data_IF_455310032416
#
_entry.id   IF_455310032416
#
_cell.length_a   1.000
_cell.length_b   1.000
_cell.length_c   1.000
_cell.angle_alpha   90.00
_cell.angle_beta   90.00
_cell.angle_gamma   90.00
#
_symmetry.space_group_name_H-M   'P 1'
#
loop_
_entity.id
_entity.type
_entity.pdbx_description
1 polymer ?
#
# COMPACT_ATOMS: atom_id res chain seq x y z
N UNK A 1 3.47 -72.16 -4.10
CA UNK A 1 4.66 -71.11 -4.02
C UNK A 1 5.42 -70.46 -5.07
N UNK A 2 4.54 -69.29 -5.32
CA UNK A 2 5.46 -68.44 -6.07
C UNK A 2 5.50 -66.76 -5.21
N UNK A 3 6.12 -66.78 -4.50
CA UNK A 3 6.08 -65.17 -3.68
C UNK A 3 6.43 -64.09 -4.36
N UNK A 4 5.73 -62.97 -4.86
CA UNK A 4 5.98 -61.95 -5.40
C UNK A 4 6.86 -61.19 -4.25
N UNK A 5 8.14 -61.00 -4.65
CA UNK A 5 8.98 -59.52 -3.89
C UNK A 5 8.23 -58.69 -4.20
N UNK A 6 7.67 -57.51 -3.40
CA UNK A 6 7.81 -55.92 -3.85
C UNK A 6 9.21 -55.95 -3.52
N UNK A 7 9.83 -55.13 -4.78
CA UNK A 7 10.80 -54.22 -3.95
C UNK A 7 10.40 -53.02 -3.51
N UNK A 8 10.65 -52.93 -1.92
CA UNK A 8 10.34 -51.42 -1.52
C UNK A 8 11.80 -50.38 -1.84
N UNK A 9 10.88 -49.24 -2.51
CA UNK A 9 12.14 -48.52 -2.70
C UNK A 9 12.31 -47.85 -1.45
N UNK A 10 13.42 -48.18 -0.82
CA UNK A 10 13.72 -47.18 0.24
C UNK A 10 14.24 -45.69 -0.37
N UNK A 11 13.35 -44.59 0.59
CA UNK A 11 13.44 -43.32 0.31
C UNK A 11 14.96 -43.13 0.95
N UNK A 12 15.99 -42.96 0.59
CA UNK A 12 17.33 -42.54 1.57
C UNK A 12 17.27 -41.11 1.66
N UNK A 13 16.63 -40.66 3.00
CA UNK A 13 16.78 -39.32 3.30
C UNK A 13 18.13 -38.93 3.79
N UNK A 14 17.77 -38.29 2.95
CA UNK A 14 19.39 -37.18 2.65
C UNK A 14 19.85 -36.62 4.44
N UNK A 15 20.81 -37.05 4.78
CA UNK A 15 21.27 -36.87 6.10
C UNK A 15 21.18 -34.98 6.44
N UNK A 16 21.35 -34.74 7.59
CA UNK A 16 21.99 -33.28 7.80
C UNK A 16 22.84 -32.42 7.16
N UNK A 17 23.63 -33.54 6.84
CA UNK A 17 24.91 -33.12 5.86
C UNK A 17 24.73 -32.44 4.59
N UNK A 18 23.39 -32.59 3.88
CA UNK A 18 23.22 -31.83 3.14
C UNK A 18 22.81 -30.71 2.82
N UNK A 19 22.19 -29.92 4.43
CA UNK A 19 21.90 -28.67 4.98
C UNK A 19 23.04 -28.04 5.31
N UNK A 20 24.33 -28.64 5.58
CA UNK A 20 25.37 -28.13 6.00
C UNK A 20 26.43 -27.52 4.89
N UNK A 21 26.14 -28.56 3.61
CA UNK A 21 26.77 -28.31 2.25
C UNK A 21 26.11 -26.91 1.75
N UNK A 22 24.65 -26.64 1.91
CA UNK A 22 24.41 -25.58 1.49
C UNK A 22 24.61 -24.34 2.63
N UNK A 23 25.67 -24.29 3.45
CA UNK A 23 25.81 -23.57 4.55
C UNK A 23 27.04 -22.67 4.23
N UNK A 24 27.87 -23.79 3.02
CA UNK A 24 29.07 -23.41 2.93
C UNK A 24 29.56 -22.09 1.63
N UNK A 25 28.15 -22.06 0.92
CA UNK A 25 28.47 -20.10 0.02
C UNK A 25 28.18 -19.29 0.62
N UNK A 26 26.88 -19.66 1.70
CA UNK A 26 26.84 -18.28 2.53
C UNK A 26 28.23 -17.68 3.90
N UNK A 27 28.83 -18.86 3.94
CA UNK A 27 30.05 -18.46 4.95
C UNK A 27 30.91 -18.35 3.97
N UNK A 28 31.33 -18.42 2.83
CA UNK A 28 31.74 -17.71 2.06
C UNK A 28 31.53 -16.45 1.58
N UNK A 29 30.49 -16.24 1.00
CA UNK A 29 29.66 -15.21 0.64
C UNK A 29 30.17 -13.92 2.22
N UNK A 30 29.75 -14.25 3.66
CA UNK A 30 30.13 -13.44 4.47
C UNK A 30 31.55 -13.25 4.63
N UNK A 31 32.21 -14.11 4.42
CA UNK A 31 34.12 -14.12 4.24
C UNK A 31 34.00 -12.71 3.28
N UNK A 32 33.61 -13.15 2.05
CA UNK A 32 33.51 -12.22 1.01
C UNK A 32 33.36 -10.45 1.27
N UNK A 33 32.31 -10.55 2.30
CA UNK A 33 31.73 -9.49 2.19
C UNK A 33 32.52 -8.72 3.82
N UNK A 34 33.04 -9.49 4.38
CA UNK A 34 33.44 -8.93 5.10
C UNK A 34 35.24 -8.35 4.99
N UNK A 35 35.47 -9.30 4.08
CA UNK A 35 36.76 -8.53 3.22
C UNK A 35 36.41 -7.44 2.80
N UNK A 36 35.36 -7.09 1.75
CA UNK A 36 35.26 -6.10 0.89
C UNK A 36 34.82 -4.94 2.33
N UNK A 37 34.27 -5.01 3.49
CA UNK A 37 34.09 -3.97 3.88
C UNK A 37 35.32 -3.51 4.89
N UNK A 38 35.96 -4.50 5.13
CA UNK A 38 37.64 -3.96 5.88
C UNK A 38 38.35 -3.87 4.88
N UNK A 39 38.61 -3.88 3.98
CA UNK A 39 39.74 -3.56 3.13
C UNK A 39 39.27 -2.77 1.88
N UNK A 40 38.11 -2.34 2.05
CA UNK A 40 37.47 -2.07 0.24
C UNK A 40 37.38 -2.67 -0.63
N UNK A 41 36.56 -2.10 -1.35
CA UNK A 41 36.77 -3.23 -2.72
C UNK A 41 37.56 -2.85 -3.94
N UNK A 42 38.54 -2.54 -3.46
CA UNK A 42 40.14 -2.05 -4.03
C UNK A 42 40.21 -1.29 -5.06
N UNK A 43 39.06 -0.38 -5.06
CA UNK A 43 38.91 1.13 -5.76
C UNK A 43 38.53 2.61 -5.11
N UNK A 44 39.30 2.47 -3.77
CA UNK A 44 39.30 3.46 -3.48
C UNK A 44 39.68 5.16 -3.82
N UNK A 45 38.71 5.71 -4.05
CA UNK A 45 39.49 7.22 -4.99
C UNK A 45 39.11 8.24 -3.78
N UNK A 46 40.10 8.64 -3.13
CA UNK A 46 39.62 10.00 -2.14
C UNK A 46 39.45 11.36 -2.46
N UNK A 47 39.42 11.39 -3.69
CA UNK A 47 39.36 12.68 -4.71
C UNK A 47 37.47 12.73 -5.04
N UNK A 48 36.80 11.69 -4.77
CA UNK A 48 35.26 11.86 -4.69
C UNK A 48 34.97 12.81 -4.08
N UNK A 49 34.08 13.93 -3.95
CA UNK A 49 33.19 14.33 -3.42
C UNK A 49 32.27 13.77 -2.40
N UNK A 50 32.23 14.14 -1.15
CA UNK A 50 30.93 13.16 -0.51
C UNK A 50 29.81 12.98 -1.17
N UNK A 51 28.86 11.68 -1.14
CA UNK A 51 27.83 10.99 -1.66
C UNK A 51 26.82 11.74 -0.76
N UNK A 52 26.20 13.28 -0.70
CA UNK A 52 25.07 13.67 -0.29
C UNK A 52 23.69 13.02 -1.14
N UNK A 53 22.79 12.89 -0.13
CA UNK A 53 21.49 12.38 -0.52
C UNK A 53 20.63 12.53 0.70
N UNK A 54 20.07 13.79 0.80
CA UNK A 54 19.20 14.13 1.47
C UNK A 54 17.38 14.18 0.88
N UNK A 55 16.64 13.84 1.55
CA UNK A 55 15.28 13.13 1.25
C UNK A 55 14.70 14.10 2.05
N UNK A 56 13.81 15.16 1.70
CA UNK A 56 12.57 16.02 2.92
C UNK A 56 11.56 15.08 2.68
N UNK A 57 11.08 14.22 3.74
CA UNK A 57 10.08 14.21 4.07
C UNK A 57 9.02 14.73 4.26
N UNK A 58 8.85 15.80 4.62
CA UNK A 58 7.66 16.62 5.31
C UNK A 58 8.53 17.95 5.97
N UNK A 59 7.03 18.98 5.27
CA UNK A 59 7.31 20.60 5.94
C UNK A 59 5.63 20.23 6.89
N UNK A 60 6.38 20.48 7.77
CA UNK A 60 5.37 21.36 8.71
C UNK A 60 4.53 22.52 9.27
N UNK A 61 3.88 22.85 9.48
CA UNK A 61 3.33 24.41 9.76
C UNK A 61 2.90 24.07 11.33
N UNK A 62 3.37 23.85 12.19
CA UNK A 62 2.44 23.76 13.77
C UNK A 62 2.05 25.02 14.20
N UNK A 63 2.89 26.10 13.86
CA UNK A 63 2.50 27.69 13.68
C UNK A 63 2.21 28.48 12.80
N UNK A 64 1.55 29.76 13.07
CA UNK A 64 1.84 30.35 11.96
C UNK A 64 3.93 31.56 11.84
N UNK A 65 4.07 30.77 12.85
CA UNK A 65 5.46 31.64 13.13
C UNK A 65 6.80 30.34 12.95
N UNK A 66 6.81 29.43 12.56
CA UNK A 66 6.91 28.45 12.16
C UNK A 66 7.13 27.45 10.92
N UNK A 67 8.03 27.31 10.72
CA UNK A 67 8.31 25.68 9.19
C UNK A 67 9.06 24.64 10.67
N UNK A 68 8.47 23.29 9.72
CA UNK A 68 9.80 22.32 10.27
C UNK A 68 9.52 21.40 9.43
N UNK A 69 11.34 21.33 8.97
CA UNK A 69 11.47 20.71 7.97
C UNK A 69 12.07 19.35 8.49
N UNK A 70 11.33 18.11 8.28
CA UNK A 70 11.87 16.64 8.63
C UNK A 70 12.31 15.82 6.96
N UNK A 71 13.35 15.68 7.97
CA UNK A 71 15.03 15.12 6.88
C UNK A 71 15.37 13.94 6.84
N UNK A 72 15.96 13.24 5.91
CA UNK A 72 16.58 12.19 6.04
C UNK A 72 17.68 11.86 5.28
N UNK A 73 18.81 11.26 5.50
CA UNK A 73 20.03 11.25 4.77
C UNK A 73 20.25 9.62 4.56
N UNK A 74 20.05 9.53 2.96
CA UNK A 74 20.13 8.13 2.46
C UNK A 74 21.42 7.80 2.33
N UNK A 75 22.40 8.74 1.71
CA UNK A 75 23.63 8.37 1.47
C UNK A 75 24.30 8.18 2.32
N UNK A 76 25.45 7.56 2.20
CA UNK A 76 26.64 6.37 2.51
C UNK A 76 27.44 7.37 3.64
N UNK A 77 27.44 8.64 3.55
CA UNK A 77 28.38 9.57 4.09
C UNK A 77 27.38 10.57 4.94
N UNK A 78 28.04 11.41 5.76
CA UNK A 78 27.10 12.21 6.69
C UNK A 78 27.03 13.50 5.72
N UNK A 79 26.10 14.30 5.81
CA UNK A 79 25.61 15.71 5.54
C UNK A 79 25.43 16.72 6.32
N UNK A 80 26.25 17.38 6.18
CA UNK A 80 25.74 19.01 7.10
C UNK A 80 25.22 19.80 6.56
N UNK A 81 24.02 20.63 7.33
CA UNK A 81 23.09 21.63 6.47
C UNK A 81 24.02 23.30 7.27
N UNK A 82 24.34 23.62 5.82
CA UNK A 82 25.11 24.79 6.64
C UNK A 82 24.35 26.09 6.12
N UNK A 83 22.85 25.91 5.79
CA UNK A 83 22.24 27.37 5.59
C UNK A 83 20.83 26.87 5.13
N UNK A 84 19.61 27.77 5.36
CA UNK A 84 18.36 27.38 4.70
C UNK A 84 17.78 28.86 3.95
N UNK A 85 17.09 28.77 2.93
CA UNK A 85 16.61 29.41 2.04
C UNK A 85 15.09 29.43 2.06
N UNK A 86 14.32 30.17 2.23
CA UNK A 86 12.66 30.04 1.68
C UNK A 86 12.59 31.36 1.07
N UNK A 87 11.73 30.86 -0.08
CA UNK A 87 11.58 31.82 -0.82
C UNK A 87 13.10 32.75 -1.75
N UNK A 88 14.06 32.14 -1.66
CA UNK A 88 15.03 33.08 -1.96
C UNK A 88 16.09 33.64 -0.90
N UNK A 89 15.24 33.83 0.26
CA UNK A 89 15.53 34.83 1.37
C UNK A 89 16.45 33.64 2.55
N UNK A 90 17.80 34.06 2.65
CA UNK A 90 18.12 33.32 3.57
C UNK A 90 17.45 33.87 5.18
N UNK A 91 17.76 32.54 5.85
CA UNK A 91 16.61 32.21 7.04
C UNK A 91 17.61 32.27 7.81
N UNK A 92 17.20 32.31 9.23
CA UNK A 92 17.91 30.93 10.33
C UNK A 92 17.23 29.97 10.47
N UNK A 93 18.03 29.15 11.18
CA UNK A 93 17.47 27.60 11.21
C UNK A 93 17.89 27.56 12.54
N UNK A 94 17.47 26.15 13.32
CA UNK A 94 17.69 25.13 14.38
C UNK A 94 17.76 23.83 14.02
N UNK A 95 19.05 22.94 14.46
CA UNK A 95 18.24 21.65 14.78
C UNK A 95 18.61 20.61 16.05
N UNK A 96 18.06 20.59 16.45
CA UNK A 96 18.17 20.04 17.85
C UNK A 96 19.20 18.97 17.94
N UNK A 97 19.74 18.24 17.51
CA UNK A 97 20.52 17.11 17.40
C UNK A 97 21.55 17.35 16.37
N UNK A 98 21.99 18.65 16.29
CA UNK A 98 23.18 19.17 15.54
C UNK A 98 22.54 19.14 13.87
N UNK A 99 23.62 19.94 13.49
CA UNK A 99 23.49 20.41 11.58
C UNK A 99 24.13 19.28 10.75
N UNK A 100 24.97 18.01 11.24
CA UNK A 100 25.41 16.97 10.82
C UNK A 100 24.41 15.77 10.73
N UNK A 101 23.79 15.16 9.69
CA UNK A 101 22.94 13.90 9.50
C UNK A 101 23.73 13.05 9.66
N UNK A 102 23.86 11.62 10.67
CA UNK A 102 24.51 10.83 10.25
C UNK A 102 24.08 9.65 9.03
N UNK A 103 24.77 8.82 8.27
CA UNK A 103 24.19 8.07 7.23
C UNK A 103 22.80 7.11 7.84
N UNK A 104 21.59 6.84 7.21
CA UNK A 104 20.30 6.54 7.90
C UNK A 104 19.61 7.71 8.74
N UNK A 105 20.41 9.01 9.25
CA UNK A 105 20.14 9.74 10.20
C UNK A 105 18.53 10.62 9.50
N UNK A 106 17.98 10.86 10.65
CA UNK A 106 17.28 11.63 10.39
C UNK A 106 16.93 12.87 11.51
N UNK A 107 16.41 13.59 11.17
CA UNK A 107 16.36 15.19 12.20
C UNK A 107 15.27 16.29 11.58
N UNK A 108 14.60 17.19 12.71
CA UNK A 108 13.96 17.86 11.96
C UNK A 108 14.37 19.45 12.08
N UNK A 109 14.09 20.05 10.93
CA UNK A 109 14.94 21.41 11.33
C UNK A 109 14.29 22.40 11.02
N UNK A 110 13.93 22.98 12.29
CA UNK A 110 13.32 24.22 12.55
C UNK A 110 13.50 25.85 11.81
N UNK A 111 12.77 26.10 10.82
CA UNK A 111 12.79 27.94 10.78
C UNK A 111 11.84 28.43 11.27
N UNK A 112 12.25 29.57 11.72
CA UNK A 112 11.07 30.43 12.82
C UNK A 112 11.07 31.76 11.77
N UNK A 113 10.04 31.21 10.75
CA UNK A 113 9.93 32.15 9.88
C UNK A 113 8.36 32.40 9.82
N UNK A 114 7.39 33.58 9.87
CA UNK A 114 6.35 34.01 9.74
C UNK A 114 5.66 34.01 8.65
N UNK A 115 4.88 32.72 8.13
CA UNK A 115 3.92 32.37 6.96
C UNK A 115 2.38 33.02 6.63
N UNK A 116 2.08 33.11 5.67
CA UNK A 116 1.01 33.50 5.34
C UNK A 116 -0.18 32.13 4.75
N UNK A 117 -1.32 32.58 5.55
CA UNK A 117 -2.43 31.19 4.58
C UNK A 117 -2.71 31.28 3.47
N UNK A 118 -2.14 30.14 2.37
CA UNK A 118 -2.63 29.85 1.67
C UNK A 118 -1.57 30.38 0.34
N UNK A 119 -0.58 30.72 0.61
CA UNK A 119 0.43 31.20 0.12
C UNK A 119 1.91 29.73 -0.04
N UNK A 120 2.31 29.76 -1.26
CA UNK A 120 3.44 29.05 -1.36
C UNK A 120 4.88 29.38 -1.35
N UNK A 121 5.28 28.48 -0.71
CA UNK A 121 6.86 28.32 -0.36
C UNK A 121 7.86 27.45 -0.94
N UNK A 122 9.04 27.98 -1.41
CA UNK A 122 10.19 27.09 -1.90
C UNK A 122 11.23 26.78 -0.50
N UNK A 123 11.15 25.89 -0.16
CA UNK A 123 12.46 25.81 0.65
C UNK A 123 13.89 25.41 0.19
N UNK A 124 14.90 25.43 0.09
CA UNK A 124 15.76 25.66 -0.39
C UNK A 124 17.38 25.20 0.99
N UNK A 125 17.26 23.78 1.31
CA UNK A 125 18.34 23.44 2.33
C UNK A 125 19.71 23.49 1.53
N UNK A 126 20.75 23.84 2.07
CA UNK A 126 22.18 24.00 1.42
C UNK A 126 22.77 23.16 2.56
N UNK A 127 24.20 22.72 1.45
CA UNK A 127 25.01 21.61 2.48
C UNK A 127 25.89 22.61 2.82
N UNK A 128 27.28 22.41 3.48
CA UNK A 128 28.61 23.06 3.74
C UNK A 128 29.34 22.76 2.27
N UNK A 129 28.73 21.77 1.64
CA UNK A 129 30.02 21.17 0.05
C UNK A 129 29.05 22.60 -1.25
N UNK A 130 27.96 22.98 -0.65
CA UNK A 130 27.00 23.68 -1.45
C UNK A 130 26.03 23.02 -2.22
N UNK A 131 25.57 21.40 -2.28
CA UNK A 131 24.63 21.16 -2.53
C UNK A 131 23.13 21.43 -2.26
N UNK A 132 22.26 21.04 -3.05
CA UNK A 132 21.01 21.94 -2.83
C UNK A 132 20.00 20.91 -2.81
N UNK A 133 19.49 20.92 -2.20
CA UNK A 133 18.13 20.31 -1.37
C UNK A 133 16.38 20.89 -1.10
N UNK A 134 15.70 20.71 -2.29
CA UNK A 134 14.55 21.69 -2.19
C UNK A 134 13.54 20.72 -1.82
N UNK A 135 12.14 21.59 -1.10
CA UNK A 135 11.43 21.30 -0.23
C UNK A 135 10.24 22.47 -0.88
N UNK A 136 8.87 22.18 -1.43
CA UNK A 136 7.92 22.80 -1.68
C UNK A 136 6.58 22.67 -0.62
N UNK A 137 5.82 23.91 -0.28
CA UNK A 137 4.68 24.01 0.27
C UNK A 137 3.85 24.63 -0.67
N UNK A 138 2.90 23.87 -1.32
CA UNK A 138 2.12 24.62 -2.70
C UNK A 138 0.94 25.67 -2.26
N UNK A 139 0.53 25.01 -0.59
CA UNK A 139 -0.29 25.87 -0.07
C UNK A 139 0.10 25.66 1.79
N UNK A 140 0.20 26.77 2.11
CA UNK A 140 0.82 27.19 3.37
C UNK A 140 -0.73 26.58 4.43
N UNK A 141 -1.17 26.23 5.12
CA UNK A 141 -1.96 25.94 6.07
C UNK A 141 -1.47 25.00 7.22
N UNK A 142 -1.68 25.43 8.60
CA UNK A 142 -1.89 25.21 9.71
C UNK A 142 -1.75 23.62 9.75
N UNK A 143 -0.36 22.85 10.30
CA UNK A 143 -0.68 21.31 10.54
C UNK A 143 -1.79 20.76 11.12
N UNK A 144 -2.74 20.09 11.10
CA UNK A 144 -3.33 19.78 12.28
C UNK A 144 -2.72 18.83 13.38
N UNK A 145 -2.87 19.39 14.48
CA UNK A 145 -2.33 19.01 15.68
C UNK A 145 -3.28 17.82 16.34
N UNK A 146 -2.47 16.78 16.78
CA UNK A 146 -3.50 15.78 17.67
C UNK A 146 -5.09 16.34 18.75
N UNK A 147 -5.68 16.38 18.51
CA UNK A 147 -6.88 17.16 19.25
C UNK A 147 -8.19 15.67 19.02
N UNK A 148 -8.68 15.97 20.07
CA UNK A 148 -10.09 14.46 19.70
C UNK A 148 -11.09 15.02 18.76
N UNK A 149 -10.68 16.69 18.30
CA UNK A 149 -11.63 16.94 17.29
C UNK A 149 -10.95 16.64 15.73
N UNK A 150 -9.77 16.71 15.68
CA UNK A 150 -9.01 16.33 14.59
C UNK A 150 -9.26 14.75 14.22
N UNK A 151 -9.07 14.19 15.22
CA UNK A 151 -9.38 12.61 15.64
C UNK A 151 -10.47 12.32 15.01
N UNK A 152 -12.12 12.90 15.32
CA UNK A 152 -13.29 12.75 14.60
C UNK A 152 -13.07 13.25 13.64
N UNK A 153 -12.67 14.44 12.91
CA UNK A 153 -13.09 14.68 11.50
C UNK A 153 -12.17 13.66 10.44
N UNK A 154 -11.37 13.39 10.94
CA UNK A 154 -10.28 12.24 10.15
C UNK A 154 -10.76 10.87 10.09
N UNK A 155 -11.44 10.38 11.25
CA UNK A 155 -12.70 9.00 11.41
C UNK A 155 -14.01 9.02 10.22
N UNK A 156 -14.46 10.44 10.40
CA UNK A 156 -15.34 10.92 10.20
C UNK A 156 -15.22 10.51 8.07
N UNK A 157 -13.91 11.42 7.89
CA UNK A 157 -13.40 10.88 6.52
C UNK A 157 -13.46 9.76 6.08
N UNK A 158 -13.00 8.56 6.88
CA UNK A 158 -12.20 7.36 6.51
C UNK A 158 -13.46 7.06 6.68
N UNK A 159 -14.87 6.91 7.50
CA UNK A 159 -15.80 6.45 7.82
C UNK A 159 -16.76 6.24 5.93
N UNK A 160 -16.79 7.74 5.93
CA UNK A 160 -17.15 8.38 4.30
C UNK A 160 -16.39 7.71 2.94
N UNK A 161 -15.55 7.56 3.19
CA UNK A 161 -14.81 6.82 2.00
C UNK A 161 -14.48 5.42 1.86
N UNK A 162 -14.89 4.56 3.21
CA UNK A 162 -14.33 3.57 2.98
C UNK A 162 -15.73 2.90 3.88
N UNK A 163 -16.69 3.05 4.76
CA UNK A 163 -17.55 2.00 5.53
C UNK A 163 -18.85 2.47 4.72
N UNK A 164 -19.09 3.50 4.49
CA UNK A 164 -20.58 4.14 3.98
C UNK A 164 -20.92 3.87 2.89
N UNK A 165 -19.60 3.77 1.41
CA UNK A 165 -19.36 3.33 -0.11
C UNK A 165 -19.55 1.68 0.13
N UNK A 166 -18.71 0.91 0.80
CA UNK A 166 -18.71 -0.60 1.09
C UNK A 166 -19.95 -0.99 1.09
N UNK A 167 -20.53 -0.10 2.44
CA UNK A 167 -21.82 -0.34 2.83
C UNK A 167 -23.00 -0.57 1.44
N UNK A 168 -22.90 0.32 1.12
CA UNK A 168 -23.68 1.06 -0.53
C UNK A 168 -23.51 -0.08 -1.38
N UNK A 169 -22.18 -0.41 -1.87
CA UNK A 169 -22.10 -1.80 -2.25
C UNK A 169 -23.05 -2.84 -2.00
N UNK A 170 -22.70 -3.41 -0.61
CA UNK A 170 -23.41 -4.40 0.26
C UNK A 170 -24.67 -4.42 -0.32
N UNK A 171 -25.65 -3.23 -0.25
CA UNK A 171 -27.22 -3.29 -0.65
C UNK A 171 -27.33 -3.80 -1.91
N UNK A 172 -26.90 -3.48 -2.53
CA UNK A 172 -27.18 -4.59 -3.91
C UNK A 172 -26.99 -5.75 -3.90
N UNK A 173 -27.00 -6.58 -3.02
CA UNK A 173 -27.11 -7.84 -2.40
C UNK A 173 -28.42 -8.51 -2.71
N UNK A 174 -29.74 -7.86 -2.27
CA UNK A 174 -31.22 -8.15 -2.93
C UNK A 174 -31.38 -8.48 -4.34
N UNK A 175 -30.93 -7.22 -4.73
CA UNK A 175 -30.99 -7.33 -6.61
C UNK A 175 -30.33 -8.21 -7.07
N UNK A 176 -29.05 -8.30 -7.07
CA UNK A 176 -28.03 -9.13 -7.29
C UNK A 176 -28.40 -11.24 -7.06
N UNK A 177 -29.00 -11.15 -6.41
CA UNK A 177 -29.83 -12.08 -5.53
C UNK A 177 -30.66 -12.69 -6.50
N UNK A 178 -31.62 -11.83 -7.75
CA UNK A 178 -32.30 -12.19 -8.31
C UNK A 178 -31.92 -12.58 -9.76
N UNK A 179 -30.28 -12.39 -9.84
CA UNK A 179 -29.78 -12.50 -11.05
C UNK A 179 -29.77 -14.35 -11.30
N UNK A 180 -30.22 -14.87 -12.83
CA UNK A 180 -29.51 -15.97 -13.05
C UNK A 180 -27.87 -16.46 -13.36
N UNK A 181 -27.66 -17.45 -13.48
CA UNK A 181 -26.71 -17.83 -13.64
C UNK A 181 -25.74 -17.25 -14.57
N UNK A 182 -26.06 -16.83 -15.41
CA UNK A 182 -25.16 -16.05 -16.52
C UNK A 182 -24.96 -14.52 -15.79
N UNK A 183 -26.15 -13.77 -15.52
CA UNK A 183 -25.88 -12.77 -14.42
C UNK A 183 -24.97 -12.78 -13.23
N UNK A 184 -24.72 -14.25 -12.91
CA UNK A 184 -23.60 -14.02 -11.74
C UNK A 184 -22.75 -14.35 -11.65
N UNK A 185 -22.20 -15.01 -12.72
CA UNK A 185 -20.81 -14.75 -13.65
C UNK A 185 -20.19 -13.87 -14.42
N UNK A 186 -21.40 -12.75 -15.01
CA UNK A 186 -20.89 -11.50 -15.14
C UNK A 186 -20.87 -10.76 -14.04
N UNK A 187 -21.16 -10.70 -12.71
CA UNK A 187 -20.91 -9.65 -11.54
C UNK A 187 -19.84 -10.60 -10.98
N UNK A 188 -19.28 -11.81 -11.10
CA UNK A 188 -18.36 -12.27 -10.42
C UNK A 188 -17.48 -11.74 -11.63
N UNK A 189 -17.41 -12.09 -13.02
CA UNK A 189 -16.11 -11.54 -13.86
C UNK A 189 -15.82 -10.09 -13.97
N UNK A 190 -16.98 -8.94 -13.58
CA UNK A 190 -17.30 -7.91 -13.33
C UNK A 190 -16.18 -7.22 -12.33
N UNK A 191 -16.65 -8.10 -10.94
CA UNK A 191 -15.49 -7.81 -9.72
C UNK A 191 -14.24 -8.75 -10.40
N UNK A 192 -13.80 -9.13 -11.34
CA UNK A 192 -11.86 -9.40 -11.19
C UNK A 192 -11.66 -8.57 -12.09
N UNK A 193 -12.50 -7.44 -12.81
CA UNK A 193 -12.06 -6.45 -14.18
C UNK A 193 -12.11 -5.03 -12.95
N UNK A 194 -12.99 -4.74 -11.78
CA UNK A 194 -12.90 -4.20 -11.12
C UNK A 194 -10.93 -4.32 -10.21
N UNK A 195 -11.01 -5.15 -9.57
CA UNK A 195 -10.09 -5.54 -8.92
C UNK A 195 -8.57 -5.33 -9.74
N UNK A 196 -8.50 -5.80 -11.29
CA UNK A 196 -7.65 -5.79 -11.77
C UNK A 196 -7.15 -4.69 -12.03
N UNK A 197 -8.26 -3.54 -12.26
CA UNK A 197 -7.94 -2.11 -11.91
C UNK A 197 -6.98 -1.81 -10.96
N UNK A 198 -7.75 -2.13 -9.49
CA UNK A 198 -7.60 -1.83 -8.73
C UNK A 198 -6.06 -1.95 -8.17
N UNK A 199 -5.45 -3.38 -8.69
CA UNK A 199 -4.03 -4.02 -8.58
C UNK A 199 -2.96 -2.68 -9.60
N UNK A 200 -3.73 -2.27 -10.65
CA UNK A 200 -2.77 -1.35 -11.67
C UNK A 200 -2.45 -0.33 -10.71
N UNK A 201 -3.58 0.72 -10.03
CA UNK A 201 -3.39 1.77 -9.41
C UNK A 201 -2.83 1.90 -8.29
N UNK A 202 -3.21 0.80 -7.38
CA UNK A 202 -2.60 0.85 -5.95
C UNK A 202 -0.98 0.70 -6.36
N UNK A 203 -0.69 -0.35 -7.07
CA UNK A 203 0.80 -0.24 -7.90
C UNK A 203 1.57 0.47 -8.09
N UNK A 204 0.70 1.51 -8.85
CA UNK A 204 1.49 2.89 -9.66
C UNK A 204 1.52 3.92 -8.38
N UNK A 205 0.53 3.87 -7.45
CA UNK A 205 0.84 4.71 -6.33
C UNK A 205 1.89 4.28 -5.22
N UNK A 206 1.37 2.94 -4.96
CA UNK A 206 2.58 2.84 -3.93
C UNK A 206 4.13 3.16 -4.74
N UNK A 207 4.26 2.85 -6.13
CA UNK A 207 5.96 2.73 -6.86
C UNK A 207 5.75 4.72 -6.92
N UNK A 208 5.20 5.45 -6.58
CA UNK A 208 5.04 6.62 -6.88
C UNK A 208 5.54 7.19 -5.37
N UNK A 209 5.34 6.69 -4.48
CA UNK A 209 5.16 6.86 -3.01
C UNK A 209 6.85 6.48 -2.88
N UNK A 210 7.23 5.57 -3.54
CA UNK A 210 8.53 4.67 -3.03
C UNK A 210 9.41 5.24 -4.09
N UNK A 211 9.34 5.64 -4.94
CA UNK A 211 10.47 6.83 -5.86
C UNK A 211 10.86 8.10 -4.52
N UNK A 212 9.72 8.94 -4.18
CA UNK A 212 10.08 9.60 -3.01
C UNK A 212 11.12 9.37 -1.54
N UNK A 213 11.19 7.71 -1.60
CA UNK A 213 11.96 7.36 -0.48
C UNK A 213 13.44 7.66 -0.71
N UNK A 214 14.31 8.03 0.07
CA UNK A 214 15.54 7.52 0.30
C UNK A 214 16.55 6.75 -0.55
N UNK A 215 17.10 6.59 -1.54
CA UNK A 215 17.84 5.79 -2.31
C UNK A 215 18.07 4.52 -1.43
N UNK A 216 18.34 4.24 -0.39
CA UNK A 216 19.05 3.08 0.48
C UNK A 216 17.91 2.10 0.42
N UNK A 217 16.76 2.70 0.65
CA UNK A 217 15.56 1.90 1.00
C UNK A 217 14.89 0.95 -0.72
N UNK A 218 15.93 1.50 -1.78
CA UNK A 218 15.54 0.57 -3.07
C UNK A 218 13.69 0.47 -2.97
N UNK A 219 12.96 1.78 -3.60
CA UNK A 219 11.65 1.84 -2.78
C UNK A 219 11.07 0.58 -4.09
N UNK A 220 11.30 1.36 -5.03
CA UNK A 220 10.10 0.03 -6.35
C UNK A 220 10.53 -1.60 -5.88
N UNK A 221 12.11 -2.21 -5.65
CA UNK A 221 11.73 -3.47 -5.96
C UNK A 221 11.01 -3.47 -4.49
N UNK A 222 11.05 -3.03 -3.36
CA UNK A 222 10.91 -2.85 -1.69
C UNK A 222 9.10 -3.30 -2.04
N UNK A 223 8.53 -2.15 -2.58
CA UNK A 223 6.81 -2.20 -3.05
C UNK A 223 6.52 -3.75 -4.05
N UNK A 224 7.48 -4.30 -4.85
CA UNK A 224 7.20 -5.00 -5.77
C UNK A 224 7.18 -6.42 -4.71
N UNK A 225 8.44 -6.82 -3.84
CA UNK A 225 9.03 -7.81 -3.23
C UNK A 225 7.66 -7.64 -2.24
N UNK A 226 7.06 -6.44 -1.69
CA UNK A 226 5.96 -6.98 -0.36
C UNK A 226 4.87 -7.20 -0.92
N UNK A 227 4.54 -6.78 -1.81
CA UNK A 227 3.37 -7.16 -2.81
C UNK A 227 3.00 -8.63 -3.31
N UNK A 228 4.28 -8.85 -3.53
CA UNK A 228 4.56 -10.54 -3.68
C UNK A 228 4.41 -11.35 -2.47
N UNK A 229 5.20 -11.20 -1.67
CA UNK A 229 5.07 -11.86 -0.04
C UNK A 229 3.95 -11.87 0.06
N UNK A 230 3.60 -10.88 0.20
CA UNK A 230 1.81 -10.58 0.94
C UNK A 230 1.33 -11.79 0.20
N UNK A 231 0.81 -11.68 -1.32
CA UNK A 231 0.05 -12.31 -1.82
C UNK A 231 0.78 -13.97 -1.87
N UNK A 232 1.55 -14.42 -2.07
CA UNK A 232 2.22 -15.54 -1.69
C UNK A 232 1.84 -16.01 -0.15
N UNK A 233 2.37 -14.54 0.82
CA UNK A 233 1.69 -15.06 2.31
C UNK A 233 0.81 -15.71 2.84
N UNK A 234 -0.44 -15.08 1.78
CA UNK A 234 -1.96 -15.24 1.82
C UNK A 234 -2.29 -16.71 1.42
N UNK A 235 -1.74 -16.69 0.19
CA UNK A 235 -2.15 -18.17 -0.25
C UNK A 235 -1.40 -19.61 0.55
N UNK A 236 -0.33 -19.38 0.72
CA UNK A 236 0.36 -19.69 1.85
C UNK A 236 -0.31 -20.27 2.85
N UNK A 237 -0.64 -19.44 3.70
CA UNK A 237 -1.81 -19.23 4.87
C UNK A 237 -3.20 -20.41 4.80
N UNK A 238 -3.72 -19.70 3.15
CA UNK A 238 -4.67 -20.48 2.86
C UNK A 238 -4.69 -22.36 2.67
N UNK A 239 -3.10 -22.18 2.27
CA UNK A 239 -3.03 -24.19 1.68
C UNK A 239 -3.26 -24.82 3.45
N UNK A 240 -2.22 -24.03 4.43
CA UNK A 240 -2.14 -24.02 5.65
C UNK A 240 -3.41 -24.23 6.91
N UNK A 241 -4.14 -23.50 6.39
CA UNK A 241 -5.79 -23.90 7.43
C UNK A 241 -6.58 -24.26 6.64
N UNK A 242 -6.39 -24.75 5.17
CA UNK A 242 -7.42 -25.66 4.57
C UNK A 242 -6.71 -27.51 5.11
N UNK A 243 -5.68 -27.48 5.96
CA UNK A 243 -5.61 -29.28 5.90
C UNK A 243 -6.46 -29.10 6.95
N UNK A 244 -7.77 -30.06 6.74
CA UNK A 244 -8.56 -30.52 7.38
C UNK A 244 -10.26 -29.61 7.53
N UNK A 245 -10.38 -29.13 6.91
CA UNK A 245 -12.03 -28.26 6.30
C UNK A 245 -12.37 -28.78 5.08
N UNK A 246 -13.61 -29.22 4.93
CA UNK A 246 -14.14 -29.14 4.11
C UNK A 246 -14.38 -27.96 3.01
N UNK A 247 -14.72 -27.43 1.91
CA UNK A 247 -14.49 -26.33 1.20
C UNK A 247 -14.78 -25.01 1.80
N UNK A 248 -14.22 -24.03 1.29
CA UNK A 248 -14.22 -22.92 1.84
C UNK A 248 -15.64 -22.17 1.81
N UNK A 249 -16.39 -22.08 2.81
CA UNK A 249 -17.99 -21.45 2.50
C UNK A 249 -17.78 -20.26 1.63
N UNK A 250 -18.90 -20.21 1.09
CA UNK A 250 -18.95 -19.02 0.62
C UNK A 250 -18.66 -17.57 1.31
N UNK A 251 -19.69 -17.43 2.30
CA UNK A 251 -19.32 -16.73 3.36
C UNK A 251 -17.86 -16.17 3.60
N UNK A 252 -16.87 -17.53 3.95
CA UNK A 252 -15.91 -17.44 4.41
C UNK A 252 -15.02 -16.67 3.29
N UNK A 253 -14.97 -16.87 1.49
CA UNK A 253 -14.60 -16.43 0.67
C UNK A 253 -15.00 -14.52 1.06
N UNK A 254 -15.80 -14.40 1.03
CA UNK A 254 -16.57 -12.78 0.99
C UNK A 254 -15.65 -12.18 2.51
N UNK A 255 -15.55 -12.98 3.53
CA UNK A 255 -14.69 -12.17 4.27
C UNK A 255 -13.58 -12.10 4.70
N UNK A 256 -12.58 -13.25 2.90
CA UNK A 256 -10.99 -12.80 2.61
C UNK A 256 -11.44 -12.03 2.01
N UNK A 257 -12.30 -11.77 0.69
CA UNK A 257 -12.49 -10.36 0.31
C UNK A 257 -12.37 -8.97 0.72
N UNK A 258 -13.21 -8.96 1.19
CA UNK A 258 -13.19 -7.90 2.07
C UNK A 258 -12.08 -7.91 3.05
N UNK A 259 -11.16 -8.23 4.04
CA UNK A 259 -10.38 -8.35 4.66
C UNK A 259 -9.06 -8.21 3.37
N UNK A 260 -9.17 -8.51 2.40
CA UNK A 260 -7.94 -7.62 1.63
C UNK A 260 -8.65 -6.35 0.93
N UNK A 261 -10.03 -6.28 0.31
CA UNK A 261 -9.98 -4.63 0.47
C UNK A 261 -10.39 -3.53 1.71
N UNK A 262 -10.41 -4.37 2.87
CA UNK A 262 -9.96 -3.42 4.03
C UNK A 262 -8.34 -2.88 3.81
N UNK A 263 -7.55 -3.68 3.96
CA UNK A 263 -5.89 -3.84 3.72
C UNK A 263 -5.50 -2.69 2.31
N UNK A 264 -6.93 -2.75 1.36
CA UNK A 264 -6.77 -1.37 0.10
C UNK A 264 -7.07 -0.14 1.10
N UNK A 265 -8.04 0.01 1.43
CA UNK A 265 -8.77 0.78 2.00
C UNK A 265 -8.51 1.73 2.92
N UNK A 266 -6.99 1.14 3.49
CA UNK A 266 -6.19 0.79 4.66
C UNK A 266 -5.40 2.53 3.86
N UNK A 267 -4.98 1.74 2.42
CA UNK A 267 -3.72 2.85 1.75
C UNK A 267 -4.64 4.25 1.47
N UNK A 268 -5.75 3.70 1.09
CA UNK A 268 -6.40 5.36 0.49
C UNK A 268 -6.77 6.07 1.27
N UNK A 269 -7.08 5.67 2.64
CA UNK A 269 -7.05 6.54 4.03
C UNK A 269 -5.65 6.98 4.43
N UNK A 270 -4.72 6.43 3.74
CA UNK A 270 -3.47 7.05 4.28
C UNK A 270 -3.14 8.51 3.35
N UNK A 271 -3.50 7.94 1.85
CA UNK A 271 -3.06 8.79 1.03
C UNK A 271 -4.13 10.14 1.06
N UNK A 272 -5.57 10.01 1.77
CA UNK A 272 -6.39 11.17 2.31
C UNK A 272 -5.92 11.55 3.33
N UNK A 273 -5.51 10.94 4.13
CA UNK A 273 -4.71 11.59 5.98
C UNK A 273 -3.65 12.72 5.11
N UNK A 274 -2.68 12.06 4.46
CA UNK A 274 -1.70 13.00 4.08
C UNK A 274 -2.28 14.01 3.46
N UNK A 275 -2.60 14.15 2.23
CA UNK A 275 -2.95 14.93 1.42
C UNK A 275 -3.82 16.54 2.64
N UNK A 276 -4.44 16.03 3.61
CA UNK A 276 -5.35 17.22 4.40
C UNK A 276 -3.70 17.44 5.44
N UNK A 277 -2.80 16.27 6.03
CA UNK A 277 -2.02 16.81 6.86
C UNK A 277 -0.55 17.73 6.38
N UNK A 278 -0.86 17.82 4.85
CA UNK A 278 0.06 18.57 4.09
C UNK A 278 -0.65 19.91 3.22
N UNK A 279 -1.70 19.86 3.76
CA UNK A 279 -3.06 21.23 3.57
C UNK A 279 -3.15 20.94 2.14
N UNK A 280 -3.37 19.83 1.81
CA UNK A 280 -3.64 19.85 -0.12
C UNK A 280 -5.06 19.50 0.16
N UNK A 281 -6.27 20.34 1.06
CA UNK A 281 -7.37 20.17 0.55
C UNK A 281 -8.13 19.62 -1.00
N UNK A 282 -7.61 20.04 -1.94
CA UNK A 282 -8.33 19.69 -3.26
C UNK A 282 -7.83 18.38 -3.25
N UNK A 283 -6.37 18.45 -3.17
CA UNK A 283 -6.21 16.71 -3.71
C UNK A 283 -6.95 15.61 -2.59
N UNK A 284 -6.93 16.21 -1.21
CA UNK A 284 -7.93 15.37 -0.78
C UNK A 284 -9.33 15.59 -0.63
N UNK A 285 -10.01 15.94 -1.11
CA UNK A 285 -11.37 16.03 -1.72
C UNK A 285 -11.37 15.09 -3.40
N UNK A 286 -10.47 15.68 -3.38
CA UNK A 286 -10.44 14.97 -5.47
C UNK A 286 -10.11 13.31 -5.01
N UNK A 287 -9.81 12.70 -3.96
CA UNK A 287 -8.95 11.40 -3.56
C UNK A 287 -10.62 10.99 -2.89
N UNK A 288 -10.98 11.49 -1.92
CA UNK A 288 -12.28 11.11 -1.34
C UNK A 288 -13.25 11.13 -2.50
N UNK A 289 -13.72 12.15 -3.43
CA UNK A 289 -14.48 11.97 -4.03
C UNK A 289 -13.86 10.18 -5.38
N UNK A 290 -13.25 10.22 -5.35
CA UNK A 290 -12.67 9.23 -6.61
C UNK A 290 -12.91 7.65 -5.27
N UNK A 291 -12.17 7.75 -4.30
CA UNK A 291 -12.57 6.45 -3.50
C UNK A 291 -13.46 6.58 -3.25
N UNK A 292 -14.44 7.52 -2.64
CA UNK A 292 -15.86 6.78 -2.73
C UNK A 292 -16.91 6.44 -3.61
N UNK A 293 -16.64 6.29 -4.41
CA UNK A 293 -16.86 6.12 -6.35
C UNK A 293 -16.38 4.39 -6.30
N UNK A 294 -15.12 4.14 -5.79
CA UNK A 294 -15.03 3.01 -6.18
C UNK A 294 -14.78 1.93 -5.22
N UNK A 295 -15.37 2.29 -4.00
CA UNK A 295 -15.40 1.71 -3.21
C UNK A 295 -17.05 0.99 -3.07
N UNK A 296 -18.39 1.82 -3.56
CA UNK A 296 -19.39 0.75 -3.59
C UNK A 296 -19.00 -0.08 -4.78
N UNK A 297 -18.28 0.29 -5.77
CA UNK A 297 -18.14 -1.24 -6.38
C UNK A 297 -17.65 -2.76 -6.21
N UNK A 298 -16.55 -1.97 -5.30
CA UNK A 298 -15.79 -3.51 -4.13
C UNK A 298 -16.80 -3.39 -3.09
N UNK A 299 -18.04 -3.05 -2.47
CA UNK A 299 -18.99 -3.73 -1.89
C UNK A 299 -19.66 -4.47 -2.83
N UNK A 300 -20.31 -4.46 -3.87
CA UNK A 300 -20.24 -5.54 -4.75
C UNK A 300 -19.52 -7.09 -4.80
N UNK A 301 -18.71 -6.52 -5.10
CA UNK A 301 -17.60 -7.54 -4.92
C UNK A 301 -17.63 -8.29 -4.04
N UNK A 302 -17.63 -7.85 -2.95
CA UNK A 302 -17.55 -8.64 -1.27
C UNK A 302 -19.29 -9.30 -1.34
N UNK A 303 -19.91 -8.85 -2.03
CA UNK A 303 -21.25 -9.34 -1.42
C UNK A 303 -21.67 -10.26 -2.63
N UNK A 304 -20.48 -10.75 -4.30
CA UNK A 304 -20.58 -11.90 -5.19
C UNK A 304 -20.64 -13.05 -4.20
N UNK A 305 -19.78 -13.85 -4.20
CA UNK A 305 -19.70 -15.24 -3.23
C UNK A 305 -21.06 -15.49 -2.57
N UNK A 306 -21.64 -14.31 -1.84
CA UNK A 306 -22.85 -15.10 -0.93
C UNK A 306 -24.06 -15.24 -1.41
N UNK A 307 -23.95 -14.77 -2.70
CA UNK A 307 -25.57 -14.97 -3.50
C UNK A 307 -26.09 -15.95 -3.54
N UNK A 308 -25.56 -17.05 -3.48
CA UNK A 308 -25.70 -18.21 -3.72
C UNK A 308 -25.80 -19.02 -2.10
N UNK A 309 -25.41 -18.39 -1.06
CA UNK A 309 -25.63 -19.06 0.57
C UNK A 309 -27.38 -18.95 0.72
N UNK A 310 -27.46 -19.64 1.61
CA UNK A 310 -28.63 -19.47 1.74
C UNK A 310 -28.90 -18.62 3.31
N UNK A 311 -29.71 -17.32 2.70
CA UNK A 311 -29.89 -16.37 3.78
C UNK A 311 -28.83 -15.75 4.42
N UNK A 312 -27.78 -15.11 4.38
CA UNK A 312 -27.06 -14.81 5.59
C UNK A 312 -27.47 -13.71 6.62
N UNK A 313 -27.02 -13.95 7.51
CA UNK A 313 -27.41 -13.35 9.34
C UNK A 313 -27.53 -11.49 8.21
N UNK A 314 -27.75 -10.58 8.72
CA UNK A 314 -27.87 -8.99 8.25
C UNK A 314 -26.44 -8.11 9.65
N UNK A 315 -25.94 -9.29 10.59
CA UNK A 315 -24.95 -8.97 11.12
C UNK A 315 -23.61 -9.43 10.09
N UNK A 316 -23.71 -10.47 9.32
CA UNK A 316 -22.29 -10.36 8.40
C UNK A 316 -22.19 -9.42 7.33
N UNK A 317 -23.37 -8.41 6.66
CA UNK A 317 -22.97 -7.57 6.17
C UNK A 317 -22.54 -6.16 7.23
N UNK A 318 -23.13 -5.90 8.25
CA UNK A 318 -22.56 -4.80 9.09
C UNK A 318 -20.93 -5.50 9.17
N UNK A 319 -20.48 -6.76 9.54
CA UNK A 319 -18.97 -7.55 9.92
C UNK A 319 -18.41 -6.84 8.23
N UNK A 320 -18.53 -7.75 7.26
CA UNK A 320 -17.92 -7.23 5.95
C UNK A 320 -17.91 -5.66 5.20
N UNK A 321 -18.97 -4.90 6.00
CA UNK A 321 -18.62 -3.40 5.85
C UNK A 321 -17.72 -2.98 6.59
N UNK A 322 -17.78 -2.99 7.93
CA UNK A 322 -16.72 -2.91 8.94
C UNK A 322 -15.52 -3.27 8.58
N UNK A 323 -14.95 -4.51 8.34
CA UNK A 323 -13.78 -5.09 7.83
C UNK A 323 -13.35 -4.60 6.69
N UNK A 324 -14.38 -4.57 5.40
CA UNK A 324 -13.37 -3.41 4.43
C UNK A 324 -13.60 -2.45 4.26
N UNK A 325 -14.36 -1.59 4.65
CA UNK A 325 -14.06 -0.78 4.88
C UNK A 325 -13.75 0.74 6.16
N UNK A 326 -13.67 -0.14 7.36
CA UNK A 326 -13.17 0.28 8.18
C UNK A 326 -11.53 0.57 8.62
N UNK A 327 -10.72 -0.11 8.14
CA UNK A 327 -9.70 0.29 7.81
C UNK A 327 -8.79 1.86 7.25
N UNK A 328 -9.93 1.92 6.13
CA UNK A 328 -9.97 3.59 5.44
C UNK A 328 -9.41 4.93 7.13
N UNK A 329 -10.21 4.64 8.29
CA UNK A 329 -10.72 5.69 9.23
C UNK A 329 -8.62 5.28 9.58
N UNK A 330 -8.27 3.96 9.98
CA UNK A 330 -7.08 3.95 10.22
C UNK A 330 -6.40 4.83 9.63
N UNK A 331 -5.91 4.59 8.01
CA UNK A 331 -4.98 5.02 7.56
C UNK A 331 -5.68 6.49 7.73
N UNK A 332 -6.61 6.94 7.58
CA UNK A 332 -6.67 8.73 7.78
C UNK A 332 -6.01 9.04 9.28
N UNK A 333 -6.12 8.38 10.43
CA UNK A 333 -5.33 8.42 11.34
C UNK A 333 -4.23 8.51 11.19
N UNK A 334 -3.42 7.61 10.83
CA UNK A 334 -2.01 7.04 10.44
C UNK A 334 -1.49 8.43 10.18
N UNK A 335 -1.68 8.25 8.66
CA UNK A 335 -1.06 9.74 7.35
C UNK A 335 -1.66 11.17 8.22
N UNK A 336 -2.36 10.95 8.70
CA UNK A 336 -3.37 12.84 9.26
C UNK A 336 -2.08 12.69 10.74
N UNK A 337 -1.64 12.04 11.35
CA UNK A 337 -0.59 12.79 12.53
C UNK A 337 0.94 11.82 12.58
N UNK A 338 0.77 10.96 11.79
CA UNK A 338 2.36 10.36 11.83
C UNK A 338 2.34 10.06 10.13
N UNK A 339 2.55 10.26 8.83
CA UNK A 339 2.89 10.75 7.91
C UNK A 339 4.31 10.00 7.56
N UNK A 340 4.11 9.11 6.74
CA UNK A 340 5.32 8.91 6.24
C UNK A 340 5.58 8.06 5.18
N UNK A 341 6.16 8.42 4.09
CA UNK A 341 5.86 8.35 2.27
C UNK A 341 6.60 6.14 2.68
N UNK A 342 7.35 5.83 3.81
CA UNK A 342 7.60 4.28 3.64
C UNK A 342 6.76 3.57 3.94
N UNK A 343 6.01 4.03 5.49
CA UNK A 343 4.95 3.29 5.71
C UNK A 343 3.92 3.02 4.42
N UNK A 344 3.67 4.44 3.92
CA UNK A 344 2.21 4.13 2.77
C UNK A 344 2.59 3.50 1.84
N UNK A 345 3.58 3.56 1.26
CA UNK A 345 4.26 2.56 0.24
C UNK A 345 4.30 0.96 0.77
N UNK A 346 4.31 0.76 2.16
CA UNK A 346 4.56 -0.52 2.57
C UNK A 346 2.97 -1.18 2.74
N UNK A 347 2.48 -0.26 3.46
CA UNK A 347 0.89 -0.54 3.29
C UNK A 347 0.24 -0.74 1.94
N UNK A 348 0.21 0.15 0.99
CA UNK A 348 -0.31 -0.09 -0.28
C UNK A 348 0.30 -1.16 -1.14
N UNK A 349 1.45 -1.44 -0.68
CA UNK A 349 1.73 -3.16 -1.28
C UNK A 349 1.41 -4.04 -0.64
N UNK A 350 1.32 -3.77 0.35
CA UNK A 350 0.39 -5.39 1.36
C UNK A 350 -0.86 -5.16 0.90
N UNK A 351 -1.52 -4.09 0.76
CA UNK A 351 -2.86 -4.07 0.06
C UNK A 351 -2.88 -4.52 -1.31
N UNK A 352 -1.88 -4.19 -2.42
CA UNK A 352 -1.95 -4.61 -3.64
C UNK A 352 -1.90 -5.76 -3.93
N UNK A 353 -0.86 -7.01 -2.99
CA UNK A 353 -0.76 -8.14 -2.59
C UNK A 353 -2.33 -8.95 -1.74
N UNK A 354 -2.91 -8.41 -1.31
CA UNK A 354 -4.11 -8.88 -0.68
C UNK A 354 -5.07 -8.61 -2.01
N UNK A 355 -5.28 -7.96 -2.42
CA UNK A 355 -6.00 -7.61 -3.56
C UNK A 355 -5.70 -9.22 -5.33
N UNK A 356 -4.49 -9.25 -5.16
CA UNK A 356 -4.32 -10.32 -6.23
C UNK A 356 -4.37 -11.70 -5.81
N UNK A 357 -4.66 -11.93 -4.38
CA UNK A 357 -4.84 -12.45 -3.92
C UNK A 357 -6.57 -13.03 -3.72
N UNK A 358 -7.00 -11.92 -3.68
CA UNK A 358 -8.57 -11.74 -4.03
C UNK A 358 -9.00 -12.20 -5.16
N UNK A 359 -8.77 -11.71 -6.59
CA UNK A 359 -8.79 -11.99 -8.03
C UNK A 359 -8.65 -13.04 -8.43
N UNK A 360 -7.41 -13.99 -7.47
CA UNK A 360 -6.89 -15.49 -7.46
C UNK A 360 -8.38 -16.52 -7.22
N UNK A 361 -9.05 -15.69 -5.99
CA UNK A 361 -9.91 -16.39 -5.28
C UNK A 361 -11.22 -15.93 -5.79
N UNK A 362 -11.85 -14.93 -6.39
CA UNK A 362 -12.74 -15.26 -7.47
C UNK A 362 -12.43 -15.67 -8.79
N UNK A 363 -11.49 -15.48 -9.34
CA UNK A 363 -11.18 -16.61 -10.70
C UNK A 363 -11.13 -18.17 -10.20
N UNK A 364 -10.89 -18.30 -9.55
CA UNK A 364 -10.85 -19.80 -8.70
C UNK A 364 -12.70 -20.05 -9.40
N UNK A 365 -13.47 -19.17 -8.46
CA UNK A 365 -14.75 -19.59 -7.92
C UNK A 365 -15.30 -19.60 -9.51
N UNK A 366 -14.79 -18.54 -10.57
CA UNK A 366 -15.59 -18.50 -11.64
C UNK A 366 -15.26 -19.95 -12.22
N UNK A 367 -14.18 -19.75 -12.45
CA UNK A 367 -13.48 -21.19 -12.91
C UNK A 367 -14.52 -22.25 -12.77
N UNK A 368 -14.75 -22.48 -11.56
CA UNK A 368 -15.28 -23.86 -10.80
C UNK A 368 -16.96 -24.02 -11.00
N UNK A 369 -17.82 -22.45 -11.37
CA UNK A 369 -18.52 -22.19 -11.41
C UNK A 369 -19.03 -22.35 -13.09
N UNK A 370 -18.37 -22.50 -13.74
CA UNK A 370 -18.02 -22.26 -15.34
C UNK A 370 -17.93 -24.46 -15.57
N UNK A 371 -16.95 -24.75 -15.32
CA UNK A 371 -16.84 -26.15 -14.75
C UNK A 371 -18.30 -26.85 -14.67
N UNK A 372 -18.55 -26.58 -13.42
CA UNK A 372 -20.21 -27.37 -13.32
C UNK A 372 -21.42 -26.91 -14.12
N UNK A 373 -21.48 -25.71 -14.48
CA UNK A 373 -22.30 -25.40 -16.13
C UNK A 373 -21.07 -26.32 -17.02
N UNK A 374 -20.54 -26.32 -17.64
CA UNK A 374 -20.65 -27.14 -18.87
C UNK A 374 -20.38 -25.73 -20.21
N UNK A 375 -20.32 -24.64 -19.03
CA UNK A 375 -19.97 -23.51 -20.37
C UNK A 375 -18.43 -22.94 -19.72
N UNK A 376 -17.92 -22.38 -20.86
CA UNK A 376 -16.34 -22.35 -21.22
C UNK A 376 -16.31 -21.37 -20.23
N UNK A 377 -15.37 -21.05 -19.85
CA UNK A 377 -14.66 -20.24 -18.89
C UNK A 377 -14.76 -18.67 -19.20
N UNK A 378 -14.01 -18.28 -20.61
CA UNK A 378 -14.28 -17.41 -21.51
C UNK A 378 -15.38 -17.18 -22.74
N UNK A 379 -16.59 -17.64 -21.86
CA UNK A 379 -17.54 -16.81 -22.22
C UNK A 379 -18.20 -15.32 -22.62
N UNK A 380 -18.54 -15.13 -23.43
CA UNK A 380 -18.67 -13.84 -24.20
C UNK A 380 -19.58 -12.92 -22.59
N UNK A 381 -20.87 -13.43 -21.99
CA UNK A 381 -20.95 -12.77 -20.55
C UNK A 381 -19.63 -12.55 -19.47
N UNK A 382 -19.13 -13.42 -19.83
CA UNK A 382 -17.59 -13.33 -18.40
C UNK A 382 -16.94 -12.61 -18.94
N UNK A 383 -16.34 -12.35 -20.43
CA UNK A 383 -15.43 -11.21 -21.00
C UNK A 383 -16.11 -9.82 -20.71
N UNK A 384 -17.26 -9.83 -21.28
CA UNK A 384 -18.25 -8.55 -20.67
C UNK A 384 -18.07 -8.39 -19.56
N UNK A 385 -18.22 -8.89 -18.51
CA UNK A 385 -18.01 -8.73 -17.17
C UNK A 385 -16.79 -8.48 -17.00
N UNK A 386 -15.95 -8.88 -17.31
CA UNK A 386 -14.32 -8.35 -17.05
C UNK A 386 -13.86 -6.87 -17.77
N UNK A 387 -14.14 -6.89 -18.57
CA UNK A 387 -14.02 -6.01 -19.64
C UNK A 387 -15.29 -4.52 -19.12
N UNK A 388 -16.51 -4.65 -18.65
CA UNK A 388 -17.65 -3.69 -18.30
C UNK A 388 -16.70 -3.48 -16.67
N UNK A 389 -15.90 -4.25 -15.74
CA UNK A 389 -15.60 -4.07 -14.37
C UNK A 389 -14.61 -2.97 -14.53
N UNK A 390 -12.84 -3.52 -15.85
CA UNK A 390 -12.35 -2.36 -16.22
C UNK A 390 -12.40 -1.02 -16.95
N UNK A 391 -13.92 -1.10 -17.25
CA UNK A 391 -14.35 0.18 -18.49
C UNK A 391 -14.81 1.00 -17.19
N UNK A 392 -15.61 0.48 -16.19
CA UNK A 392 -16.38 1.36 -15.08
C UNK A 392 -15.15 2.05 -14.30
N UNK A 393 -13.99 1.07 -14.15
CA UNK A 393 -12.80 1.96 -12.95
C UNK A 393 -12.34 2.51 -13.76
N UNK A 394 -11.95 2.60 -15.20
CA UNK A 394 -11.20 3.74 -16.11
C UNK A 394 -12.07 4.61 -16.02
N UNK A 395 -13.72 4.90 -16.58
CA UNK A 395 -14.03 5.71 -16.56
C UNK A 395 -14.45 6.65 -15.16
N UNK A 396 -14.66 6.36 -14.41
CA UNK A 396 -14.36 6.70 -12.35
C UNK A 396 -13.15 7.31 -12.60
N UNK A 397 -11.85 6.91 -12.81
CA UNK A 397 -10.76 7.42 -12.92
C UNK A 397 -10.79 8.73 -13.76
N UNK A 398 -11.26 8.42 -14.78
CA UNK A 398 -11.19 9.68 -15.86
C UNK A 398 -12.06 11.14 -15.28
N UNK A 399 -13.41 10.31 -14.65
CA UNK A 399 -14.21 11.09 -14.09
C UNK A 399 -13.39 12.08 -12.87
N UNK A 400 -12.73 11.38 -11.90
CA UNK A 400 -12.64 12.44 -10.82
C UNK A 400 -11.58 12.96 -11.25
N UNK A 401 -9.93 12.43 -12.31
CA UNK A 401 -9.36 13.52 -12.61
C UNK A 401 -9.61 14.61 -13.69
N UNK A 402 -10.53 15.05 -13.70
CA UNK A 402 -11.24 16.17 -14.22
C UNK A 402 -11.69 17.53 -13.42
#
# INVERSE_FOLDING_TARGET
MVGGQKVEKRHEGRGPGWVLLGLIPLLGLGLLLAFIVLNGAGVARSDLPPVEDLTVERVALPTEYEMVVSVTNGGPDPVTIAQVNVNDALTGFEVESGNTIPPLGSTEINIPYTWVEGEAYAITLITNTGTTFDAEVPLAALTPGFSGESLFRYALIGFYVGVVPVSLGLLWYPFLRRLGVSGMNFVLALTVGLLVWLVVDGMLEAVELAGQLPGVFSGVPMVLLVALLTFLGLLGAESLFRRGRDESSRLSTSYRISAGIGLHNLGEGLAIGAAFALGEAALGTFLIIGFTLHNITEGVGIAAPILKERRPSLWHFVGLALLGGGPAILGTWIAGFAYSNLLSALFLAVGVGAILQVIYEVTRLLLKDSAQTKAPALSGTNLGGLTAGIAIMYATALLVSV
#
